data_IF_493775856887
#
_entry.id   IF_493775856887
#
_cell.length_a   1.000
_cell.length_b   1.000
_cell.length_c   1.000
_cell.angle_alpha   90.00
_cell.angle_beta   90.00
_cell.angle_gamma   90.00
#
_symmetry.space_group_name_H-M   'P 1'
#
loop_
_entity.id
_entity.type
_entity.pdbx_description
1 polymer ?
#
# COMPACT_ATOMS: atom_id res chain seq x y z
N UNK A 1 -33.80 16.43 26.98
CA UNK A 1 -32.32 16.66 26.08
C UNK A 1 -32.42 16.04 25.42
N UNK A 2 -32.16 16.03 23.60
CA UNK A 2 -31.78 15.15 23.02
C UNK A 2 -30.24 15.03 22.41
N UNK A 3 -29.31 14.20 22.62
CA UNK A 3 -28.52 14.26 21.96
C UNK A 3 -28.06 13.80 20.84
N UNK A 4 -28.15 14.92 20.12
CA UNK A 4 -27.82 14.28 18.40
C UNK A 4 -26.75 14.00 18.68
N UNK A 5 -25.90 12.91 18.54
CA UNK A 5 -24.93 12.38 17.55
C UNK A 5 -24.51 12.75 16.32
N UNK A 6 -23.80 13.93 15.97
CA UNK A 6 -22.83 14.31 14.40
C UNK A 6 -22.59 13.19 14.15
N UNK A 7 -23.51 12.11 13.08
CA UNK A 7 -22.69 11.50 12.43
C UNK A 7 -21.41 12.09 11.59
N UNK A 8 -20.24 12.17 12.04
CA UNK A 8 -19.53 12.68 10.99
C UNK A 8 -19.02 11.79 9.87
N UNK A 9 -20.05 11.74 8.82
CA UNK A 9 -19.77 10.96 7.64
C UNK A 9 -18.39 11.73 7.10
N UNK A 10 -17.23 11.15 7.56
CA UNK A 10 -16.08 11.27 6.96
C UNK A 10 -16.12 10.62 5.73
N UNK A 11 -16.63 11.15 4.70
CA UNK A 11 -16.11 10.59 3.60
C UNK A 11 -15.08 9.80 3.02
N UNK A 12 -14.70 8.35 3.59
CA UNK A 12 -13.53 7.86 3.59
C UNK A 12 -13.54 7.30 1.77
N UNK A 13 -12.55 7.85 1.17
CA UNK A 13 -12.50 7.15 -0.19
C UNK A 13 -11.52 6.03 -0.26
N UNK A 14 -12.00 4.83 -0.80
CA UNK A 14 -11.21 3.94 -0.87
C UNK A 14 -10.76 3.47 -2.47
N UNK A 15 -9.63 3.60 -2.84
CA UNK A 15 -9.23 3.04 -4.13
C UNK A 15 -10.32 2.39 -4.79
N UNK A 16 -10.67 2.53 -5.94
CA UNK A 16 -11.43 1.65 -6.91
C UNK A 16 -10.41 0.70 -7.58
N UNK A 17 -9.66 0.88 -7.93
CA UNK A 17 -8.32 -0.79 -8.17
C UNK A 17 -7.04 0.06 -7.37
N UNK A 18 -6.88 -0.53 -6.02
CA UNK A 18 -5.47 -0.75 -5.37
C UNK A 18 -4.70 -1.43 -6.24
N UNK A 19 -3.80 -0.82 -6.25
CA UNK A 19 -2.17 -1.00 -7.28
C UNK A 19 -0.92 -0.14 -6.09
N UNK A 20 0.37 -0.92 -6.08
CA UNK A 20 1.54 -1.02 -5.95
C UNK A 20 2.53 -0.81 -7.39
N UNK A 21 3.45 -0.08 -7.30
CA UNK A 21 4.30 0.83 -7.94
C UNK A 21 6.16 0.86 -7.68
N UNK A 22 6.59 1.48 -8.40
CA UNK A 22 7.96 2.07 -8.20
C UNK A 22 7.82 3.50 -7.84
N UNK A 23 9.01 4.12 -7.99
CA UNK A 23 8.83 5.45 -7.16
C UNK A 23 8.92 6.45 -8.17
N UNK A 24 8.54 6.27 -9.58
CA UNK A 24 7.93 7.00 -10.66
C UNK A 24 6.58 7.16 -10.30
N UNK A 25 6.08 6.44 -9.77
CA UNK A 25 4.62 6.37 -10.10
C UNK A 25 4.79 7.38 -7.57
N UNK A 26 3.98 8.39 -8.02
CA UNK A 26 3.20 9.05 -6.52
C UNK A 26 2.59 8.28 -5.74
N UNK A 27 2.65 7.86 -4.47
CA UNK A 27 1.71 7.93 -3.63
C UNK A 27 0.49 8.14 -3.15
N UNK A 28 -0.81 7.50 -3.24
CA UNK A 28 -1.79 7.99 -3.02
C UNK A 28 -3.22 7.40 -3.27
N UNK A 29 -4.46 8.04 -3.48
CA UNK A 29 -5.80 7.66 -4.25
C UNK A 29 -5.70 7.61 -5.36
N UNK A 30 -6.09 6.34 -5.88
CA UNK A 30 -6.46 5.54 -6.74
C UNK A 30 -7.77 5.55 -6.96
N UNK A 31 -8.33 6.87 -8.40
CA UNK A 31 -9.68 7.54 -8.51
C UNK A 31 -10.21 7.02 -9.57
N UNK A 32 -9.65 5.77 -10.30
CA UNK A 32 -9.97 5.21 -11.54
C UNK A 32 -11.66 5.32 -12.03
N UNK A 33 -12.61 5.36 -10.94
CA UNK A 33 -13.70 5.13 -11.32
C UNK A 33 -14.60 6.41 -11.57
N UNK A 34 -14.25 7.70 -11.37
CA UNK A 34 -14.58 8.78 -11.89
C UNK A 34 -13.88 8.94 -12.83
N UNK A 35 -14.57 8.71 -14.06
CA UNK A 35 -14.52 9.29 -15.46
C UNK A 35 -14.76 10.93 -15.19
N UNK A 36 -13.71 11.68 -15.52
CA UNK A 36 -14.07 13.39 -15.26
C UNK A 36 -13.48 13.31 -16.62
N UNK A 37 -14.27 14.43 -17.76
CA UNK A 37 -13.98 14.30 -18.91
C UNK A 37 -13.16 15.54 -18.86
N UNK A 38 -12.04 15.36 -19.59
CA UNK A 38 -11.15 16.64 -19.20
C UNK A 38 -9.96 16.48 -18.31
N UNK A 39 -9.61 15.75 -17.23
CA UNK A 39 -8.97 15.04 -15.88
C UNK A 39 -8.25 13.71 -16.52
N UNK A 40 -6.53 14.17 -16.89
CA UNK A 40 -5.59 13.22 -17.44
C UNK A 40 -5.87 11.80 -16.03
N UNK A 41 -5.90 11.17 -16.51
CA UNK A 41 -6.19 9.56 -15.46
C UNK A 41 -4.39 9.58 -14.99
N UNK A 42 -4.47 10.28 -14.09
CA UNK A 42 -3.66 10.22 -12.40
C UNK A 42 -3.49 8.51 -11.89
N UNK A 43 -2.89 7.51 -12.40
CA UNK A 43 -2.83 6.56 -11.59
C UNK A 43 -1.64 6.57 -10.61
N UNK A 44 -1.92 6.19 -9.39
CA UNK A 44 -1.28 6.48 -8.37
C UNK A 44 -0.89 4.76 -7.47
N UNK A 45 0.39 4.01 -6.82
CA UNK A 45 0.48 3.84 -6.17
C UNK A 45 -0.64 3.92 -4.39
N UNK A 46 -1.44 2.46 -4.08
CA UNK A 46 -2.13 3.17 -2.65
C UNK A 46 -1.09 3.52 -1.54
N UNK A 47 -1.43 4.20 -0.77
CA UNK A 47 -0.59 4.31 0.26
C UNK A 47 -1.01 4.04 1.29
N UNK A 48 -2.45 3.31 1.53
CA UNK A 48 -3.53 3.35 2.56
C UNK A 48 -3.61 1.55 2.62
N UNK A 49 -2.53 0.77 1.53
CA UNK A 49 -2.91 -0.30 1.74
C UNK A 49 -3.03 -0.79 3.45
N UNK A 50 -3.79 -2.44 3.27
CA UNK A 50 -3.77 -3.19 4.11
C UNK A 50 -4.16 -4.39 3.90
N UNK A 51 -3.50 -5.21 4.92
CA UNK A 51 -3.58 -7.17 4.78
C UNK A 51 -4.67 -7.30 5.02
N UNK A 52 -5.21 -7.94 4.42
CA UNK A 52 -6.65 -8.63 5.43
C UNK A 52 -5.89 -9.78 6.22
N UNK A 53 -5.00 -10.63 5.86
CA UNK A 53 -4.74 -11.84 6.38
C UNK A 53 -4.13 -11.64 7.77
N UNK A 54 -3.49 -10.48 7.81
CA UNK A 54 -2.85 -10.27 9.59
C UNK A 54 -3.11 -9.22 9.93
N UNK A 55 -4.10 -8.42 9.16
CA UNK A 55 -5.02 -7.18 9.93
C UNK A 55 -3.90 -5.90 10.10
N UNK A 56 -2.90 -5.68 9.00
CA UNK A 56 -1.88 -4.95 9.36
C UNK A 56 -1.69 -3.73 8.16
N UNK A 57 -1.20 -2.53 8.71
CA UNK A 57 -1.10 -1.65 7.48
C UNK A 57 -0.11 -2.20 6.43
N UNK A 58 0.43 -1.77 5.39
CA UNK A 58 1.46 -2.05 4.62
C UNK A 58 2.05 -0.86 4.60
N UNK A 59 3.99 -0.94 5.16
CA UNK A 59 4.76 -0.34 5.16
C UNK A 59 5.76 -0.28 3.62
N UNK A 60 6.04 0.83 3.27
CA UNK A 60 6.71 0.95 2.12
C UNK A 60 8.01 1.81 2.20
N UNK A 61 8.69 1.26 1.30
CA UNK A 61 10.51 1.71 1.35
C UNK A 61 10.69 2.03 0.04
N UNK A 62 10.87 3.29 -0.07
CA UNK A 62 11.68 3.88 -1.58
C UNK A 62 12.61 3.52 -2.09
N UNK A 63 13.03 3.07 -3.48
CA UNK A 63 14.58 2.97 -3.52
C UNK A 63 15.23 1.69 -2.75
N UNK A 64 14.18 0.86 -2.81
CA UNK A 64 14.21 -0.03 -2.06
C UNK A 64 13.99 -1.80 -2.53
N UNK A 65 14.74 -2.96 -2.54
CA UNK A 65 14.33 -4.27 -2.70
C UNK A 65 14.50 -5.27 -1.78
N UNK A 66 13.34 -6.01 -1.40
CA UNK A 66 13.75 -6.97 -0.38
C UNK A 66 14.93 -8.27 -0.64
N UNK A 67 15.96 -8.93 0.48
CA UNK A 67 16.67 -9.36 0.40
C UNK A 67 16.02 -11.22 -0.48
N UNK A 68 16.94 -12.00 -1.21
CA UNK A 68 16.30 -12.74 -1.95
C UNK A 68 16.16 -14.05 -0.12
N UNK A 69 16.18 -13.89 1.01
CA UNK A 69 16.61 -14.90 1.45
C UNK A 69 15.34 -14.18 2.89
N UNK A 70 14.62 -12.99 2.77
CA UNK A 70 13.50 -13.01 3.74
C UNK A 70 12.65 -13.68 3.46
N UNK A 71 12.03 -14.02 5.13
CA UNK A 71 10.91 -15.15 5.19
C UNK A 71 9.64 -14.88 6.07
N UNK A 72 8.82 -15.21 6.35
CA UNK A 72 7.54 -14.94 6.80
C UNK A 72 7.98 -14.75 8.21
N UNK A 73 9.13 -15.61 9.14
CA UNK A 73 9.16 -15.10 10.52
C UNK A 73 9.74 -13.96 10.45
N UNK A 74 11.26 -13.69 9.79
CA UNK A 74 11.15 -12.23 9.99
C UNK A 74 10.69 -11.23 9.77
N UNK A 75 9.70 -11.50 8.82
CA UNK A 75 8.48 -10.32 8.98
C UNK A 75 7.66 -9.91 9.88
N UNK A 76 7.10 -11.20 10.71
CA UNK A 76 6.54 -11.39 11.60
C UNK A 76 7.08 -10.89 12.88
N UNK A 77 8.51 -11.30 13.16
CA UNK A 77 9.10 -10.36 14.12
C UNK A 77 9.90 -9.55 13.85
N UNK A 78 9.66 -8.53 13.14
CA UNK A 78 10.49 -7.18 12.81
C UNK A 78 9.21 -6.33 12.68
N UNK A 79 8.05 -6.28 11.76
CA UNK A 79 7.22 -5.75 11.36
C UNK A 79 6.66 -5.09 12.74
N UNK A 80 6.57 -3.59 13.01
CA UNK A 80 6.54 -2.83 11.87
C UNK A 80 7.81 -1.56 12.02
N UNK A 81 9.17 -2.73 12.77
CA UNK A 81 9.88 -1.70 13.39
C UNK A 81 11.03 -1.65 11.54
N UNK A 82 10.54 -0.60 10.92
CA UNK A 82 11.29 -0.15 9.97
C UNK A 82 12.85 -0.39 9.60
N UNK A 83 13.44 0.07 11.01
CA UNK A 83 15.01 -0.31 10.90
C UNK A 83 15.23 -1.49 10.92
N UNK A 84 14.29 -2.39 11.78
CA UNK A 84 14.87 -4.22 11.66
C UNK A 84 14.38 -4.46 10.30
N UNK A 85 13.36 -4.00 9.97
CA UNK A 85 12.74 -4.45 8.31
C UNK A 85 14.30 -4.49 7.45
N UNK A 86 14.76 -3.41 7.35
CA UNK A 86 15.65 -2.51 6.47
C UNK A 86 16.83 -3.58 6.44
N UNK A 87 17.55 -4.20 7.96
CA UNK A 87 18.36 -4.94 7.13
C UNK A 87 17.89 -6.20 6.69
N UNK A 88 17.07 -6.40 5.86
CA UNK A 88 17.07 -7.48 4.47
C UNK A 88 16.37 -7.04 3.69
N UNK A 89 16.88 -5.70 3.33
CA UNK A 89 16.79 -4.73 1.81
C UNK A 89 18.43 -4.38 1.29
N UNK A 90 17.83 -4.20 0.44
CA UNK A 90 19.20 -3.79 -0.51
C UNK A 90 18.82 -2.61 -1.26
N UNK A 91 19.68 -2.05 -1.71
CA UNK A 91 19.23 -0.62 -2.64
C UNK A 91 18.91 -0.64 -3.71
N UNK A 92 17.63 -0.32 -4.40
CA UNK A 92 17.47 -0.50 -5.39
C UNK A 92 17.30 0.26 -6.25
N UNK A 93 17.56 1.48 -7.23
CA UNK A 93 16.88 2.57 -7.68
C UNK A 93 15.72 2.13 -8.61
N UNK A 94 14.58 3.62 -8.61
CA UNK A 94 13.24 3.23 -9.16
C UNK A 94 12.32 2.14 -8.48
N UNK A 95 12.89 1.35 -7.65
CA UNK A 95 11.50 0.39 -6.92
C UNK A 95 11.34 0.73 -5.62
N UNK A 96 10.44 0.12 -5.08
CA UNK A 96 9.39 0.79 -4.12
C UNK A 96 9.40 -0.66 -3.31
N UNK A 97 9.76 -0.83 -2.11
CA UNK A 97 9.37 -2.31 -0.95
C UNK A 97 8.18 -2.06 -0.73
N UNK A 98 7.58 -3.18 -0.31
CA UNK A 98 6.13 -3.02 0.14
C UNK A 98 6.17 -4.31 1.14
N UNK A 99 5.72 -4.66 2.83
CA UNK A 99 5.08 -5.28 3.52
C UNK A 99 4.36 -5.13 4.12
N UNK A 100 3.64 -6.21 4.62
CA UNK A 100 3.19 -6.08 6.48
C UNK A 100 3.64 -7.42 6.66
N UNK A 101 3.11 -7.60 7.91
CA UNK A 101 3.23 -8.72 8.83
C UNK A 101 3.77 -10.23 8.80
N UNK A 102 3.20 -10.49 7.34
CA UNK A 102 2.95 -11.81 7.02
C UNK A 102 3.34 -12.24 5.58
N UNK A 103 3.53 -10.98 4.33
CA UNK A 103 4.01 -10.84 3.31
C UNK A 103 4.42 -9.27 2.28
N UNK A 104 5.86 -9.54 1.81
CA UNK A 104 6.32 -8.98 1.23
C UNK A 104 6.57 -9.23 0.03
N UNK A 105 6.66 -7.52 -1.10
CA UNK A 105 7.05 -8.04 -2.05
C UNK A 105 7.55 -6.31 -2.81
N UNK A 106 8.08 -6.38 -3.71
CA UNK A 106 8.77 -5.49 -4.51
C UNK A 106 8.12 -4.70 -5.92
N UNK A 107 8.06 -3.34 -6.19
CA UNK A 107 7.69 -3.07 -7.54
C UNK A 107 8.68 -1.89 -8.08
N UNK A 108 8.92 -1.90 -9.41
CA UNK A 108 8.86 -0.68 -10.52
C UNK A 108 8.25 -0.06 -11.32
N UNK A 109 7.12 -0.87 -11.84
CA UNK A 109 5.95 -0.80 -12.54
C UNK A 109 5.20 -0.79 -11.76
N UNK A 110 3.87 0.31 -12.35
CA UNK A 110 2.34 0.45 -12.03
C UNK A 110 1.98 -1.05 -12.16
N UNK A 111 1.45 -1.94 -11.08
CA UNK A 111 0.46 -3.30 -10.78
C UNK A 111 -0.90 -3.55 -9.97
N UNK A 112 -1.72 -3.28 -10.28
CA UNK A 112 -2.63 -3.18 -9.94
C UNK A 112 -2.69 -4.71 -9.04
N UNK A 113 -3.54 -4.67 -7.42
CA UNK A 113 -3.57 -5.78 -6.73
C UNK A 113 -4.51 -7.21 -7.26
N UNK A 114 -5.44 -6.42 -8.16
CA UNK A 114 -6.04 -8.08 -8.49
C UNK A 114 -5.17 -8.78 -9.84
N UNK A 115 -4.12 -8.44 -10.51
CA UNK A 115 -3.05 -8.54 -10.99
C UNK A 115 -2.25 -9.69 -10.01
N UNK A 116 -2.32 -9.89 -9.00
CA UNK A 116 -1.58 -10.39 -7.66
C UNK A 116 -2.07 -11.34 -6.47
N UNK A 117 -2.66 -12.38 -7.10
CA UNK A 117 -3.78 -13.00 -5.99
C UNK A 117 -3.31 -13.41 -5.13
N UNK A 118 -1.85 -13.62 -4.49
CA UNK A 118 -1.27 -14.35 -3.43
C UNK A 118 -1.27 -12.94 -1.91
N UNK A 119 -1.30 -11.66 -2.76
CA UNK A 119 -1.09 -10.62 -1.90
C UNK A 119 -2.90 -10.16 -1.58
N UNK A 120 -3.02 -10.81 -0.12
CA UNK A 120 -4.39 -10.43 0.33
C UNK A 120 -3.91 -8.77 0.46
N UNK A 121 -3.99 -8.07 -0.12
CA UNK A 121 -4.00 -6.43 0.27
C UNK A 121 -5.19 -5.67 -0.08
N UNK A 122 -5.89 -4.76 0.28
CA UNK A 122 -6.79 -4.03 0.41
C UNK A 122 -6.43 -2.46 0.18
N UNK A 123 -7.51 -1.35 -0.13
CA UNK A 123 -7.02 -0.15 0.09
C UNK A 123 -8.03 -0.21 1.66
N UNK A 124 -6.99 0.75 2.83
CA UNK A 124 -7.33 0.57 3.81
C UNK A 124 -8.49 1.96 4.41
N UNK A 125 -8.30 2.26 3.09
CA UNK A 125 -9.29 3.86 2.88
C UNK A 125 -8.33 5.07 3.19
N UNK A 126 -8.34 6.24 2.60
CA UNK A 126 -7.40 7.72 2.51
C UNK A 126 -8.85 8.52 3.43
N UNK A 127 -7.62 9.30 4.74
CA UNK A 127 -8.74 10.66 5.24
C UNK A 127 -8.69 11.71 3.23
N UNK A 128 -9.34 12.55 3.51
CA UNK A 128 -9.25 13.36 2.61
C UNK A 128 -8.44 14.49 3.19
#
# INVERSE_FOLDING_TARGET
>A
MKCGAAVDISTSHRCSAPCIAGVEMSLGWNKYKLHIPDQPMTYRACNTLRCIACDNAVVVFDNRSWSSDVDYYFLRTNYPNTKRLQTKMKRKGGSRAYCCQCSSTEATKLTCLDGIPSLQWVCGKHAM
#
